data_IF_000460874712
#
_entry.id   IF_000460874712
#
_cell.length_a   1.000
_cell.length_b   1.000
_cell.length_c   1.000
_cell.angle_alpha   90.00
_cell.angle_beta   90.00
_cell.angle_gamma   90.00
#
_symmetry.space_group_name_H-M   'P 1'
#
loop_
_entity.id
_entity.type
_entity.pdbx_description
1 polymer ?
#
# COMPACT_ATOMS: atom_id res chain seq x y z
N UNK A 1 -22.03 39.18 6.03
CA UNK A 1 -21.54 37.69 5.95
C UNK A 1 -20.45 37.81 5.16
N UNK A 2 -19.08 38.28 5.93
CA UNK A 2 -17.69 38.95 4.84
C UNK A 2 -17.20 37.09 4.56
N UNK A 3 -17.47 37.65 3.35
CA UNK A 3 -16.82 36.15 2.65
C UNK A 3 -15.07 36.73 2.41
N UNK A 4 -14.48 36.61 3.14
CA UNK A 4 -12.82 36.75 2.92
C UNK A 4 -12.04 36.04 1.18
N UNK A 5 -11.76 36.55 0.93
CA UNK A 5 -11.04 35.44 -0.33
C UNK A 5 -10.21 34.28 0.22
N UNK A 6 -9.57 34.44 1.31
CA UNK A 6 -8.79 33.33 2.32
C UNK A 6 -9.64 32.64 2.81
N UNK A 7 -11.04 32.69 2.66
CA UNK A 7 -11.83 31.73 3.20
C UNK A 7 -12.17 30.80 2.47
N UNK A 8 -12.16 31.05 1.22
CA UNK A 8 -12.68 29.90 -0.52
C UNK A 8 -10.95 29.39 -0.55
N UNK A 9 -10.24 30.32 -0.09
CA UNK A 9 -8.66 29.32 -0.48
C UNK A 9 -8.08 28.55 0.69
N UNK A 10 -9.25 27.30 0.71
CA UNK A 10 -8.33 26.44 1.33
C UNK A 10 -7.52 26.17 0.57
N UNK A 11 -6.22 25.87 0.78
CA UNK A 11 -5.20 25.08 0.21
C UNK A 11 -5.68 23.95 0.21
N UNK A 12 -5.80 23.14 -1.21
CA UNK A 12 -6.34 21.56 -1.11
C UNK A 12 -5.27 20.52 -0.33
N UNK A 13 -5.53 20.39 0.70
CA UNK A 13 -4.77 19.51 1.64
C UNK A 13 -4.13 18.52 0.31
N UNK A 14 -2.59 18.67 0.30
CA UNK A 14 -2.09 17.42 -0.46
C UNK A 14 -2.97 16.60 -0.49
N UNK A 15 -3.50 15.89 -0.79
CA UNK A 15 -3.87 14.50 -0.81
C UNK A 15 -3.42 13.74 -1.08
N UNK A 16 -2.09 13.21 0.17
CA UNK A 16 -0.91 12.52 -0.04
C UNK A 16 -1.48 11.08 -0.43
N UNK A 17 -1.32 10.58 -1.71
CA UNK A 17 -1.50 8.97 -1.50
C UNK A 17 -1.35 8.14 -0.41
N UNK A 18 -2.50 7.31 0.05
CA UNK A 18 -2.28 6.68 0.86
C UNK A 18 -1.68 5.44 0.77
N UNK A 19 -0.81 4.80 1.37
CA UNK A 19 -0.10 3.81 1.10
C UNK A 19 0.00 2.73 1.87
N UNK A 20 -0.75 1.35 1.90
CA UNK A 20 -1.50 0.22 2.85
C UNK A 20 -0.85 -1.07 2.44
N UNK A 21 -0.21 -1.44 3.59
CA UNK A 21 -0.06 -3.07 3.20
C UNK A 21 -1.47 -3.63 3.56
N UNK A 22 -1.27 -4.91 2.93
CA UNK A 22 -3.05 -5.56 3.38
C UNK A 22 -2.11 -6.84 3.79
N UNK A 23 -3.00 -7.97 4.13
CA UNK A 23 -2.96 -9.55 4.54
C UNK A 23 -3.70 -9.98 3.97
N UNK A 24 -3.75 -11.19 3.07
CA UNK A 24 -4.65 -11.70 2.42
C UNK A 24 -4.41 -13.46 2.63
N UNK A 25 -5.15 -13.81 2.73
CA UNK A 25 -5.35 -15.19 2.76
C UNK A 25 -5.58 -16.28 1.38
N UNK A 26 -5.64 -16.97 0.48
CA UNK A 26 -5.75 -17.24 -0.38
C UNK A 26 -6.33 -18.37 -0.50
N UNK A 27 -6.41 -19.08 0.07
CA UNK A 27 -7.40 -20.28 0.33
C UNK A 27 -9.12 -20.35 0.24
N UNK A 28 -9.52 -19.60 0.59
CA UNK A 28 -10.79 -19.66 -0.02
C UNK A 28 -11.58 -18.59 -1.41
N UNK A 29 -10.81 -18.43 -1.97
CA UNK A 29 -10.73 -17.21 -3.19
C UNK A 29 -11.23 -18.30 -4.19
N UNK A 30 -12.05 -17.93 -5.32
CA UNK A 30 -11.83 -18.42 -6.28
C UNK A 30 -10.94 -18.61 -7.47
N UNK A 31 -10.68 -19.83 -7.86
CA UNK A 31 -9.44 -19.58 -9.01
C UNK A 31 -11.01 -18.97 -10.18
N UNK A 32 -10.07 -17.87 -10.94
CA UNK A 32 -10.61 -16.98 -12.19
C UNK A 32 -10.38 -17.22 -13.57
N UNK A 33 -9.27 -18.05 -13.68
CA UNK A 33 -8.01 -18.27 -14.72
C UNK A 33 -9.48 -19.02 -15.53
N UNK A 34 -9.38 -18.36 -16.88
CA UNK A 34 -10.26 -18.81 -17.84
C UNK A 34 -11.61 -17.95 -17.99
N UNK A 35 -11.67 -17.03 -17.07
CA UNK A 35 -13.14 -16.43 -16.46
C UNK A 35 -12.64 -14.90 -17.35
N UNK A 36 -13.23 -14.75 -18.40
CA UNK A 36 -13.51 -13.43 -19.32
C UNK A 36 -14.20 -11.92 -18.48
N UNK A 37 -15.00 -12.26 -17.87
CA UNK A 37 -15.34 -11.33 -17.01
C UNK A 37 -15.92 -11.87 -15.70
N UNK A 38 -15.67 -11.02 -14.62
CA UNK A 38 -16.01 -11.89 -12.86
C UNK A 38 -17.55 -11.45 -13.06
N UNK A 39 -18.19 -10.64 -13.48
CA UNK A 39 -19.84 -10.24 -13.43
C UNK A 39 -20.10 -10.22 -15.04
N UNK A 40 -20.86 -11.40 -15.27
CA UNK A 40 -21.92 -11.75 -16.05
C UNK A 40 -23.06 -11.94 -15.62
N UNK A 41 -24.10 -11.01 -15.67
CA UNK A 41 -25.16 -11.26 -15.76
C UNK A 41 -25.97 -12.63 -16.74
N UNK A 42 -25.51 -12.96 -18.02
CA UNK A 42 -26.42 -13.86 -18.43
C UNK A 42 -25.80 -15.45 -17.67
N UNK A 43 -24.39 -15.53 -17.09
CA UNK A 43 -24.27 -17.06 -16.86
C UNK A 43 -23.73 -15.90 -14.87
N UNK A 44 -24.43 -16.04 -14.16
CA UNK A 44 -23.78 -15.32 -12.86
C UNK A 44 -22.69 -16.49 -12.04
N UNK A 45 -21.85 -16.31 -11.76
CA UNK A 45 -20.94 -17.42 -10.85
C UNK A 45 -20.83 -16.79 -9.55
N UNK A 46 -20.90 -17.72 -8.84
CA UNK A 46 -20.19 -17.18 -7.29
C UNK A 46 -19.15 -17.16 -7.27
N UNK A 47 -18.71 -15.76 -7.19
CA UNK A 47 -16.77 -15.89 -7.18
C UNK A 47 -16.84 -15.19 -5.60
N UNK A 48 -16.10 -16.20 -4.62
CA UNK A 48 -15.26 -15.89 -3.58
C UNK A 48 -14.18 -14.89 -3.73
N UNK A 49 -14.41 -13.49 -3.18
CA UNK A 49 -13.26 -12.66 -3.18
C UNK A 49 -12.10 -12.50 -2.19
N UNK A 50 -10.89 -12.36 -2.63
CA UNK A 50 -10.05 -12.14 -1.14
C UNK A 50 -10.96 -11.08 0.00
N UNK A 51 -10.70 -11.49 1.10
CA UNK A 51 -10.23 -10.75 1.97
C UNK A 51 -9.46 -9.75 2.57
N UNK A 52 -9.00 -8.53 2.32
CA UNK A 52 -7.93 -7.60 2.63
C UNK A 52 -8.04 -6.96 3.79
N UNK A 53 -7.19 -7.67 4.94
CA UNK A 53 -7.04 -6.96 5.84
C UNK A 53 -5.91 -6.49 5.83
N UNK A 54 -5.83 -4.87 6.81
CA UNK A 54 -5.10 -3.89 6.76
C UNK A 54 -4.01 -4.36 7.84
N UNK A 55 -2.50 -4.11 7.63
CA UNK A 55 -1.28 -4.71 8.17
C UNK A 55 -0.89 -3.49 8.69
N UNK A 56 -0.23 -2.62 7.84
CA UNK A 56 0.41 -1.27 8.06
C UNK A 56 0.40 -0.07 7.27
N UNK A 57 -0.37 1.18 7.57
CA UNK A 57 -0.32 2.33 6.82
C UNK A 57 1.24 2.81 6.81
N UNK A 58 1.84 2.96 5.72
CA UNK A 58 2.36 3.17 5.69
C UNK A 58 2.84 4.73 5.97
N UNK A 59 2.05 5.59 4.80
CA UNK A 59 2.13 6.93 4.52
C UNK A 59 2.03 8.27 6.17
N UNK A 60 1.00 7.53 7.22
CA UNK A 60 0.95 7.55 7.90
C UNK A 60 1.68 7.87 9.37
N UNK A 61 2.59 6.25 9.15
CA UNK A 61 3.66 5.72 10.38
C UNK A 61 4.21 6.72 11.04
N UNK A 62 4.11 6.93 12.34
CA UNK A 62 5.13 7.75 13.22
C UNK A 62 6.30 7.66 13.16
N UNK A 63 6.97 6.06 13.48
CA UNK A 63 7.72 5.33 13.17
C UNK A 63 9.11 5.80 12.33
N UNK A 64 8.12 6.23 11.10
CA UNK A 64 8.37 6.01 9.58
C UNK A 64 9.07 7.68 9.33
N UNK A 65 8.03 8.43 9.91
CA UNK A 65 8.48 9.86 9.69
C UNK A 65 9.30 10.07 10.85
N UNK A 66 10.03 9.79 11.95
CA UNK A 66 11.17 10.42 12.39
C UNK A 66 12.09 9.95 11.56
N UNK A 67 12.43 8.77 10.99
CA UNK A 67 13.35 8.65 10.62
C UNK A 67 13.48 9.19 9.20
N UNK A 68 12.77 10.75 8.72
CA UNK A 68 12.84 11.17 7.67
C UNK A 68 12.34 10.42 6.32
N UNK A 69 11.41 9.39 6.05
CA UNK A 69 11.03 8.28 5.51
C UNK A 69 9.52 9.20 4.91
N UNK A 70 9.88 9.41 3.59
CA UNK A 70 8.56 10.11 3.23
C UNK A 70 8.00 8.65 2.17
N UNK A 71 7.30 8.16 2.16
CA UNK A 71 6.42 7.42 1.47
C UNK A 71 5.88 7.53 0.32
N UNK A 72 6.24 7.74 -1.10
CA UNK A 72 5.79 8.00 -2.42
C UNK A 72 6.32 6.91 -3.28
N UNK A 73 5.00 7.01 -3.74
CA UNK A 73 5.26 6.06 -5.17
C UNK A 73 5.73 4.49 -4.94
N UNK A 74 5.36 3.62 -3.86
CA UNK A 74 5.88 1.98 -3.76
C UNK A 74 4.83 1.55 -4.71
N UNK A 75 6.17 1.11 -5.59
CA UNK A 75 5.86 -0.04 -6.65
C UNK A 75 6.25 -1.21 -6.71
N UNK A 76 7.36 -1.66 -5.51
CA UNK A 76 8.19 -2.90 -5.33
C UNK A 76 7.81 -3.37 -3.76
N UNK A 77 7.40 -4.72 -3.90
CA UNK A 77 7.21 -5.46 -2.36
C UNK A 77 8.31 -6.59 -2.88
N UNK A 78 9.15 -7.10 -1.94
CA UNK A 78 9.80 -8.34 -1.73
C UNK A 78 9.65 -8.66 -0.39
N UNK A 79 10.22 -10.04 -0.32
CA UNK A 79 10.61 -11.12 0.93
C UNK A 79 12.38 -10.27 0.90
N UNK A 80 12.34 -10.00 1.81
CA UNK A 80 13.98 -10.08 2.20
C UNK A 80 14.81 -11.59 2.69
N UNK A 81 16.01 -10.69 3.15
CA UNK A 81 16.77 -12.24 4.07
C UNK A 81 16.05 -12.62 5.17
N UNK A 82 16.07 -13.67 5.86
CA UNK A 82 16.19 -13.81 7.10
C UNK A 82 16.66 -13.63 8.30
N UNK A 83 16.50 -12.66 9.06
CA UNK A 83 17.00 -12.55 10.49
C UNK A 83 17.16 -13.23 11.17
N UNK A 84 18.58 -13.41 12.32
CA UNK A 84 19.26 -14.60 12.83
C UNK A 84 18.32 -14.79 13.98
N UNK A 85 16.92 -14.10 14.42
CA UNK A 85 15.90 -14.49 15.12
C UNK A 85 14.81 -15.35 14.41
N UNK A 86 14.81 -15.54 13.13
CA UNK A 86 13.89 -16.27 12.32
C UNK A 86 13.45 -15.66 11.78
N UNK A 87 13.01 -14.41 11.95
CA UNK A 87 11.97 -13.71 11.17
C UNK A 87 12.51 -13.56 9.37
N UNK A 88 10.98 -12.98 9.22
CA UNK A 88 11.74 -12.87 7.63
C UNK A 88 11.47 -10.81 7.13
N UNK A 89 11.69 -10.68 6.64
CA UNK A 89 11.90 -9.23 6.55
C UNK A 89 11.14 -8.50 4.83
N UNK A 90 10.76 -7.71 5.28
CA UNK A 90 9.56 -7.41 3.76
C UNK A 90 10.90 -6.44 3.30
N UNK A 91 10.46 -6.18 1.79
CA UNK A 91 11.39 -5.04 2.01
C UNK A 91 10.38 -4.32 0.67
N UNK A 92 9.73 -3.00 0.94
CA UNK A 92 9.44 -2.39 -0.17
C UNK A 92 10.34 -1.28 -0.89
N UNK A 93 9.72 -0.64 -1.95
CA UNK A 93 10.67 0.23 -2.69
C UNK A 93 9.60 1.46 -3.97
N UNK A 94 10.15 2.56 -3.56
CA UNK A 94 9.28 3.00 -4.49
C UNK A 94 10.54 3.49 -5.88
N UNK A 95 9.74 4.12 -6.56
CA UNK A 95 10.32 4.48 -8.04
C UNK A 95 10.09 5.90 -8.03
N UNK A 96 11.45 6.54 -8.51
CA UNK A 96 11.24 8.29 -8.83
C UNK A 96 10.54 8.56 -10.49
N UNK A 97 9.73 7.56 -10.97
CA UNK A 97 9.31 7.72 -12.54
C UNK A 97 10.38 8.99 -13.33
N UNK A 98 11.34 8.70 -13.77
CA UNK A 98 12.43 8.90 -14.26
C UNK A 98 12.16 10.74 -13.90
N UNK A 99 11.81 11.30 -12.61
CA UNK A 99 11.79 12.22 -12.08
C UNK A 99 12.42 13.07 -11.02
N UNK A 100 13.77 12.40 -10.91
CA UNK A 100 14.71 13.10 -9.73
C UNK A 100 14.96 13.99 -8.87
N UNK A 101 14.09 15.29 -9.34
CA UNK A 101 14.06 16.18 -9.01
C UNK A 101 13.07 16.53 -7.73
N UNK A 102 11.66 15.91 -7.78
CA UNK A 102 11.08 15.40 -7.13
C UNK A 102 10.41 14.41 -6.22
N UNK A 103 10.92 13.23 -7.01
CA UNK A 103 10.76 11.76 -6.55
C UNK A 103 12.04 11.04 -6.39
N UNK A 104 12.09 10.29 -5.50
CA UNK A 104 13.56 9.61 -4.87
C UNK A 104 13.16 7.92 -5.15
N UNK A 105 13.96 7.11 -5.58
CA UNK A 105 13.95 5.84 -5.03
C UNK A 105 14.83 5.82 -3.74
N UNK A 106 13.66 4.95 -3.03
CA UNK A 106 13.47 4.80 -1.55
C UNK A 106 13.16 3.04 -1.34
N UNK A 107 13.82 2.54 -0.51
CA UNK A 107 13.50 1.55 -0.26
C UNK A 107 13.55 1.42 1.36
N UNK A 108 12.70 0.87 2.19
CA UNK A 108 12.39 0.17 3.31
C UNK A 108 11.92 -1.10 3.71
N UNK A 109 12.71 -1.43 4.57
CA UNK A 109 12.66 -2.76 5.70
C UNK A 109 12.29 -2.96 6.41
N UNK A 110 10.84 -4.00 6.31
CA UNK A 110 9.92 -4.13 7.72
C UNK A 110 10.74 -5.62 8.03
N UNK A 111 10.57 -5.51 9.33
CA UNK A 111 10.68 -7.50 10.50
C UNK A 111 9.53 -7.61 10.41
N UNK A 112 8.95 -9.12 9.56
CA UNK A 112 7.54 -9.62 10.09
C UNK A 112 7.99 -10.39 11.05
N UNK A 113 6.96 -9.88 12.16
CA UNK A 113 6.93 -10.39 13.53
C UNK A 113 5.18 -11.51 13.61
N UNK A 114 5.45 -12.61 13.19
CA UNK A 114 4.87 -13.40 13.36
C UNK A 114 3.81 -13.49 14.67
N UNK A 115 2.04 -13.50 14.41
CA UNK A 115 1.76 -13.53 15.65
C UNK A 115 1.70 -14.65 16.59
N UNK A 116 1.65 -14.59 17.29
CA UNK A 116 1.75 -16.22 18.38
C UNK A 116 0.14 -16.69 18.88
#
# INVERSE_FOLDING_TARGET
MSTNPSDFVTPIPCIKSQIVLFSVKLGDASNVMGIDTLTNPANPQTISVLEKIPLLIISDNPDLTQIDFDPDNMEAISLGPQLPNGHYTLIIASDNNFNPKYQRNVFAAFEIVPDN
#
